data_IF_198880776434
#
_entry.id   IF_198880776434
#
_cell.length_a   1.000
_cell.length_b   1.000
_cell.length_c   1.000
_cell.angle_alpha   90.00
_cell.angle_beta   90.00
_cell.angle_gamma   90.00
#
_symmetry.space_group_name_H-M   'P 1'
#
loop_
_entity.id
_entity.type
_entity.pdbx_description
1 polymer ?
#
# COMPACT_ATOMS: atom_id res chain seq x y z
N UNK A 1 -8.15 10.95 -20.79
CA UNK A 1 -7.69 9.37 -21.14
C UNK A 1 -6.82 9.29 -20.29
N UNK A 2 -7.40 8.61 -19.20
CA UNK A 2 -6.46 7.76 -18.53
C UNK A 2 -5.36 6.61 -18.63
N UNK A 3 -4.21 6.72 -19.05
CA UNK A 3 -3.23 5.83 -19.36
C UNK A 3 -3.05 4.46 -17.91
N UNK A 4 -4.00 3.36 -18.78
CA UNK A 4 -4.59 2.22 -17.99
C UNK A 4 -3.19 0.95 -17.89
N UNK A 5 -2.31 1.78 -18.12
CA UNK A 5 -0.77 0.63 -17.79
C UNK A 5 0.09 0.72 -16.80
N UNK A 6 -1.16 1.32 -15.82
CA UNK A 6 -0.26 1.79 -14.52
C UNK A 6 -0.67 0.85 -13.11
N UNK A 7 -1.90 0.34 -13.45
CA UNK A 7 -2.98 0.04 -12.15
C UNK A 7 -2.15 -1.23 -11.50
N UNK A 8 -1.86 -2.48 -12.63
CA UNK A 8 -1.15 -3.48 -11.74
C UNK A 8 0.40 -3.29 -11.46
N UNK A 9 0.74 -2.05 -12.05
CA UNK A 9 2.28 -1.04 -11.35
C UNK A 9 1.70 -1.22 -9.94
N UNK A 10 0.66 -0.28 -9.68
CA UNK A 10 0.04 0.30 -8.14
C UNK A 10 -0.59 -0.43 -7.27
N UNK A 11 -1.11 -1.78 -8.00
CA UNK A 11 -1.56 -2.41 -7.41
C UNK A 11 -0.18 -3.60 -6.56
N UNK A 12 0.25 -3.78 -6.84
CA UNK A 12 1.99 -4.19 -6.49
C UNK A 12 2.65 -3.36 -5.66
N UNK A 13 2.53 -2.08 -5.77
CA UNK A 13 3.18 -0.58 -4.89
C UNK A 13 2.37 -1.08 -3.67
N UNK A 14 1.56 -0.90 -3.61
CA UNK A 14 0.35 -0.61 -2.02
C UNK A 14 0.32 -1.99 -1.82
N UNK A 15 0.41 -2.85 -2.15
CA UNK A 15 1.15 -4.38 -1.68
C UNK A 15 2.03 -4.28 -0.82
N UNK A 16 3.25 -3.91 -1.76
CA UNK A 16 4.81 -3.84 -0.96
C UNK A 16 4.68 -2.77 0.27
N UNK A 17 4.19 -1.84 -0.21
CA UNK A 17 4.50 -1.06 1.07
C UNK A 17 3.18 -1.22 2.33
N UNK A 18 2.17 -2.03 2.10
CA UNK A 18 1.28 -2.68 3.05
C UNK A 18 2.44 -3.86 3.99
N UNK A 19 2.81 -4.51 3.76
CA UNK A 19 3.58 -6.30 3.76
C UNK A 19 5.03 -5.32 4.54
N UNK A 20 5.28 -4.58 4.15
CA UNK A 20 6.47 -3.88 4.62
C UNK A 20 6.34 -3.04 6.20
N UNK A 21 5.18 -3.65 6.58
CA UNK A 21 4.83 -2.54 7.39
C UNK A 21 4.21 -3.70 8.34
N UNK A 22 4.06 -4.89 8.24
CA UNK A 22 3.90 -6.18 8.72
C UNK A 22 2.21 -6.66 8.17
N UNK A 23 1.44 -5.51 7.41
CA UNK A 23 0.30 -5.79 7.15
C UNK A 23 0.24 -6.97 5.74
N UNK A 24 -1.01 -7.96 6.59
CA UNK A 24 -1.26 -9.31 5.34
C UNK A 24 -2.33 -8.87 4.48
N UNK A 25 -2.45 -8.50 3.96
CA UNK A 25 -4.27 -7.85 3.04
C UNK A 25 -4.59 -9.34 2.86
N UNK A 26 -4.26 -10.43 2.16
CA UNK A 26 -5.19 -12.08 2.49
C UNK A 26 -6.05 -12.18 3.39
N UNK A 27 -5.20 -12.07 4.74
CA UNK A 27 -5.55 -11.89 6.21
C UNK A 27 -6.69 -11.13 6.50
N UNK A 28 -6.61 -9.89 5.96
CA UNK A 28 -7.49 -8.22 6.33
C UNK A 28 -9.13 -8.44 5.32
N UNK A 29 -8.33 -9.31 4.41
CA UNK A 29 -10.06 -9.60 3.45
C UNK A 29 -10.74 -10.80 3.88
N UNK A 30 -9.90 -12.34 4.57
CA UNK A 30 -10.91 -13.09 4.99
C UNK A 30 -10.80 -12.56 6.38
N UNK A 31 -11.17 -11.32 7.52
CA UNK A 31 -11.66 -11.21 8.18
C UNK A 31 -12.39 -10.24 8.29
N UNK A 32 -12.66 -9.89 7.09
CA UNK A 32 -14.06 -9.20 6.51
C UNK A 32 -13.14 -7.57 6.92
N UNK A 33 -11.95 -7.03 7.16
CA UNK A 33 -11.63 -5.59 7.53
C UNK A 33 -11.32 -5.30 6.47
N UNK A 34 -11.03 -5.83 5.21
CA UNK A 34 -11.03 -5.38 3.86
C UNK A 34 -12.06 -6.05 2.79
N UNK A 35 -12.82 -4.79 1.92
CA UNK A 35 -13.32 -5.31 0.92
C UNK A 35 -12.74 -5.59 -0.52
N UNK A 36 -12.85 -5.77 -1.64
CA UNK A 36 -12.77 -5.98 -2.99
C UNK A 36 -12.85 -4.77 -3.29
N UNK A 37 -14.02 -3.67 -2.85
CA UNK A 37 -13.94 -2.09 -3.46
C UNK A 37 -13.19 -1.46 -2.92
N UNK A 38 -13.06 -1.75 -1.39
CA UNK A 38 -12.08 -0.79 -0.92
C UNK A 38 -10.63 -0.81 -1.23
N UNK A 39 -10.24 -2.54 -1.76
CA UNK A 39 -8.91 -2.78 -1.91
C UNK A 39 -8.56 -2.04 -3.40
N UNK A 40 -9.79 -2.00 -4.36
CA UNK A 40 -9.67 -0.87 -5.37
C UNK A 40 -8.95 0.74 -5.26
N UNK A 41 -10.13 0.59 -4.36
CA UNK A 41 -9.96 2.36 -3.90
C UNK A 41 -8.55 2.68 -3.38
N UNK A 42 -7.86 1.88 -2.65
CA UNK A 42 -6.44 1.95 -2.07
C UNK A 42 -5.89 1.55 -3.39
N UNK A 43 -5.97 1.16 -4.15
CA UNK A 43 -4.87 1.07 -5.60
C UNK A 43 -5.67 2.31 -6.17
N UNK A 44 -6.56 2.60 -6.39
CA UNK A 44 -6.43 4.08 -7.68
C UNK A 44 -5.82 5.10 -6.59
N UNK A 45 -6.63 5.51 -5.59
CA UNK A 45 -5.72 6.30 -4.55
C UNK A 45 -4.05 6.36 -5.28
N UNK A 46 -3.51 5.32 -4.83
CA UNK A 46 -1.85 4.80 -5.28
C UNK A 46 -1.87 5.75 -5.95
N UNK A 47 -2.91 5.18 -7.34
CA UNK A 47 -2.45 5.78 -9.10
C UNK A 47 -2.48 6.83 -9.46
N UNK A 48 -3.59 8.04 -8.43
CA UNK A 48 -3.69 9.27 -8.33
C UNK A 48 -2.52 9.92 -7.59
N UNK A 49 -1.53 9.58 -6.92
CA UNK A 49 -0.82 10.03 -6.02
C UNK A 49 0.36 10.42 -6.64
N UNK A 50 1.12 11.65 -6.44
CA UNK A 50 1.96 12.57 -6.72
C UNK A 50 3.38 11.62 -6.52
N UNK A 51 3.52 10.87 -5.34
CA UNK A 51 4.27 10.14 -4.63
C UNK A 51 4.94 9.14 -4.48
N UNK A 52 4.83 8.26 -5.73
CA UNK A 52 4.41 6.97 -6.23
C UNK A 52 6.47 7.08 -6.43
N UNK A 53 6.85 7.68 -7.08
CA UNK A 53 8.67 7.52 -7.29
C UNK A 53 9.06 7.83 -5.68
N UNK A 54 8.64 8.54 -4.65
CA UNK A 54 8.83 8.41 -3.12
C UNK A 54 8.75 7.45 -2.76
N UNK A 55 7.73 6.76 -3.10
CA UNK A 55 7.08 5.34 -2.47
C UNK A 55 8.31 4.33 -2.62
N UNK A 56 8.55 3.89 -3.90
CA UNK A 56 9.64 3.21 -4.54
C UNK A 56 11.18 3.51 -4.08
N UNK A 57 11.19 4.29 -4.03
CA UNK A 57 12.78 4.65 -2.95
C UNK A 57 12.45 4.07 -1.55
N UNK A 58 11.12 4.52 -1.03
CA UNK A 58 11.46 4.41 0.48
C UNK A 58 11.67 2.59 0.31
N UNK A 59 10.99 1.79 -0.38
CA UNK A 59 10.66 0.70 -0.44
C UNK A 59 12.60 0.15 -0.78
N UNK A 60 12.80 0.62 -1.69
CA UNK A 60 14.45 0.22 -2.09
C UNK A 60 15.35 0.12 -0.48
N UNK A 61 15.30 1.37 0.21
CA UNK A 61 15.64 1.53 1.68
C UNK A 61 15.42 0.73 2.36
N UNK A 62 14.41 -0.26 2.14
CA UNK A 62 13.71 -0.75 3.24
C UNK A 62 14.16 -2.75 3.33
N UNK A 63 15.26 -2.85 2.45
CA UNK A 63 15.44 -4.48 2.35
C UNK A 63 16.54 -4.96 3.19
N UNK A 64 17.28 -3.74 3.88
CA UNK A 64 18.53 -4.00 4.69
C UNK A 64 18.05 -3.22 6.14
N UNK A 65 17.18 -2.82 6.39
CA UNK A 65 16.46 -2.69 7.88
C UNK A 65 15.65 -3.56 8.57
N UNK A 66 15.56 -3.37 9.93
CA UNK A 66 14.29 -3.93 10.77
C UNK A 66 13.33 -3.48 10.60
N UNK A 67 12.11 -4.72 10.08
CA UNK A 67 10.80 -4.45 9.88
C UNK A 67 9.65 -2.74 10.23
N UNK A 68 9.82 -2.38 9.84
CA UNK A 68 9.07 -0.80 9.91
C UNK A 68 7.81 -1.17 10.64
N UNK A 69 7.30 -0.28 11.16
CA UNK A 69 5.86 -1.07 11.99
C UNK A 69 4.91 0.16 11.16
N UNK A 70 5.13 1.11 10.50
CA UNK A 70 4.80 2.28 9.75
C UNK A 70 4.62 2.46 8.08
N UNK A 71 4.22 3.27 7.78
CA UNK A 71 4.11 3.39 6.27
C UNK A 71 4.39 4.96 6.43
N UNK A 72 5.73 5.87 5.33
CA UNK A 72 6.28 6.75 5.22
C UNK A 72 4.94 7.50 5.20
N UNK A 73 5.06 8.80 6.02
CA UNK A 73 4.33 9.91 6.23
C UNK A 73 3.95 10.21 5.00
N UNK A 74 4.69 10.40 3.98
CA UNK A 74 4.28 11.04 2.40
C UNK A 74 3.17 9.88 1.32
N UNK A 75 3.11 8.96 2.09
CA UNK A 75 2.08 7.68 1.59
C UNK A 75 0.58 8.19 1.25
N UNK A 76 -0.09 8.21 0.74
CA UNK A 76 -1.66 8.75 0.59
C UNK A 76 -2.46 7.87 1.55
N UNK A 77 -2.15 6.72 1.15
CA UNK A 77 -2.96 5.66 2.21
C UNK A 77 -2.42 5.19 3.20
N UNK A 78 -1.52 5.90 3.77
CA UNK A 78 -0.80 5.44 5.11
C UNK A 78 -1.87 5.00 6.38
N UNK A 79 -2.63 6.42 6.85
CA UNK A 79 -3.98 5.87 7.74
C UNK A 79 -4.45 4.65 7.54
N UNK A 80 -5.20 4.43 6.25
CA UNK A 80 -5.92 3.40 5.84
C UNK A 80 -5.44 1.68 5.92
N UNK A 81 -3.82 2.34 5.50
CA UNK A 81 -3.08 0.56 5.99
C UNK A 81 -2.78 0.41 7.56
N UNK A 82 -2.97 1.63 8.25
CA UNK A 82 -2.09 0.97 9.67
C UNK A 82 -3.38 0.62 9.93
N UNK A 83 -4.66 1.43 9.51
CA UNK A 83 -5.84 0.66 10.26
C UNK A 83 -6.45 -1.05 9.94
N UNK A 84 -6.07 -1.21 8.91
CA UNK A 84 -5.91 -2.94 8.89
C UNK A 84 -5.09 -3.96 9.14
N UNK A 85 -4.13 -3.30 10.01
CA UNK A 85 -2.86 -4.27 10.80
C UNK A 85 -3.73 -4.71 11.13
N UNK A 86 -3.25 -5.83 12.37
CA UNK A 86 -4.50 -6.61 12.97
C UNK A 86 -4.09 -5.94 14.23
N UNK A 87 -4.58 -6.04 15.54
CA UNK A 87 -4.86 -5.36 16.56
C UNK A 87 -3.92 -6.35 17.88
#
# INVERSE_FOLDING_TARGET
>A
MTMQGNTYFHFWLTRSVGRTIGLNFSQAIGDGRLDAEEYRNLVYSCQTCPCVESCQRWLAGQRSTPRVTRPPTFCRNARKLEALKPH
#
